data_IF_791475480972
#
_entry.id   IF_791475480972
#
_cell.length_a   1.000
_cell.length_b   1.000
_cell.length_c   1.000
_cell.angle_alpha   90.00
_cell.angle_beta   90.00
_cell.angle_gamma   90.00
#
_symmetry.space_group_name_H-M   'P 1'
#
loop_
_entity.id
_entity.type
_entity.pdbx_description
1 polymer ?
#
# COMPACT_ATOMS: atom_id res chain seq x y z
N UNK A 1 12.59 3.29 14.06
CA UNK A 1 12.40 4.35 13.94
C UNK A 1 10.99 4.88 13.76
N UNK A 2 10.46 6.12 13.91
CA UNK A 2 9.39 6.48 13.78
C UNK A 2 8.75 6.95 12.57
N UNK A 3 8.21 6.89 11.31
CA UNK A 3 7.51 7.36 9.64
C UNK A 3 6.97 8.26 9.78
N UNK A 4 7.37 9.63 9.65
CA UNK A 4 7.07 10.83 9.33
C UNK A 4 6.78 10.94 7.79
N UNK A 5 5.96 11.96 7.49
CA UNK A 5 5.50 12.29 6.26
C UNK A 5 3.96 12.21 5.85
N UNK A 6 3.47 11.89 4.40
CA UNK A 6 1.96 12.70 3.99
C UNK A 6 1.33 10.92 3.77
N UNK A 7 0.16 10.77 4.78
CA UNK A 7 -0.84 9.60 4.04
C UNK A 7 -1.00 9.93 2.69
N UNK A 8 -0.63 9.10 2.06
CA UNK A 8 -0.77 9.25 0.00
C UNK A 8 -2.24 8.92 -0.48
N UNK A 9 -2.51 7.63 0.85
CA UNK A 9 -3.97 6.41 0.51
C UNK A 9 -4.15 5.72 1.90
N UNK A 10 -5.23 6.24 1.94
CA UNK A 10 -5.68 5.37 3.14
C UNK A 10 -6.93 4.85 2.56
N UNK A 11 -7.03 3.63 3.19
CA UNK A 11 -8.55 2.64 3.32
C UNK A 11 -8.45 1.64 4.28
N UNK A 12 -9.33 1.65 5.26
CA UNK A 12 -9.95 0.82 6.59
C UNK A 12 -10.05 -0.29 5.86
N UNK A 13 -9.66 -1.86 6.81
CA UNK A 13 -10.80 -2.75 6.26
C UNK A 13 -12.16 -2.46 6.95
N UNK A 14 -13.26 -3.39 6.72
CA UNK A 14 -14.07 -3.18 7.04
C UNK A 14 -15.17 -4.73 6.77
N UNK A 15 -15.82 -5.12 7.83
CA UNK A 15 -16.77 -6.29 7.47
C UNK A 15 -17.20 -6.48 9.43
N UNK A 16 -17.85 -7.46 9.28
CA UNK A 16 -18.54 -8.30 10.85
C UNK A 16 -17.35 -8.45 12.03
N UNK A 17 -17.43 -7.37 12.69
CA UNK A 17 -16.16 -7.76 14.13
C UNK A 17 -14.72 -7.24 13.49
N UNK A 18 -14.81 -6.03 12.69
CA UNK A 18 -13.80 -5.61 12.50
C UNK A 18 -14.15 -4.11 13.17
N UNK A 19 -13.32 -3.72 13.89
CA UNK A 19 -13.62 -2.15 14.18
C UNK A 19 -12.19 -0.68 14.01
N UNK A 20 -12.18 -0.34 13.83
CA UNK A 20 -10.90 1.00 13.31
C UNK A 20 -11.08 1.80 14.33
N UNK A 21 -10.45 2.30 15.39
CA UNK A 21 -10.43 3.88 15.72
C UNK A 21 -8.96 4.38 14.99
N UNK A 22 -9.61 5.32 14.41
CA UNK A 22 -8.51 6.07 13.32
C UNK A 22 -8.47 7.90 13.86
N UNK A 23 -6.87 8.22 14.00
CA UNK A 23 -6.58 9.60 14.18
C UNK A 23 -6.34 10.49 13.04
N UNK A 24 -6.25 9.45 11.53
CA UNK A 24 -6.14 9.83 10.25
C UNK A 24 -6.78 9.81 9.57
N UNK A 25 -6.76 10.14 8.08
CA UNK A 25 -7.19 10.13 7.30
C UNK A 25 -6.11 10.14 6.03
N UNK A 26 -7.00 10.20 4.49
CA UNK A 26 -6.17 10.34 3.43
C UNK A 26 -5.61 11.57 3.46
N UNK A 27 -4.69 12.27 3.19
CA UNK A 27 -3.70 13.83 3.03
C UNK A 27 -3.18 13.89 4.54
N UNK A 28 -3.81 13.23 5.11
CA UNK A 28 -3.32 13.77 6.72
C UNK A 28 -1.44 13.53 6.91
N UNK A 29 -0.92 14.90 8.15
CA UNK A 29 0.68 14.89 8.10
C UNK A 29 0.99 13.68 9.09
N UNK A 30 1.93 13.33 9.50
CA UNK A 30 2.67 12.39 10.39
C UNK A 30 4.00 13.36 11.05
N UNK A 31 3.53 13.82 11.89
CA UNK A 31 4.84 14.48 12.20
C UNK A 31 5.66 14.24 13.28
N UNK A 32 7.20 14.46 13.67
CA UNK A 32 7.73 13.73 14.95
C UNK A 32 7.28 14.39 16.26
N UNK A 33 6.44 15.53 16.17
CA UNK A 33 6.01 16.03 17.20
C UNK A 33 5.24 15.35 18.75
N UNK A 34 4.25 14.09 18.17
CA UNK A 34 3.87 13.21 18.79
C UNK A 34 4.11 12.01 19.02
N UNK A 35 3.14 10.74 19.33
CA UNK A 35 3.71 10.14 19.33
C UNK A 35 3.22 8.90 17.89
N UNK A 36 3.68 8.23 17.16
CA UNK A 36 3.11 8.30 15.60
C UNK A 36 1.92 6.50 15.91
N UNK A 37 1.48 6.65 16.43
CA UNK A 37 0.42 5.82 16.88
C UNK A 37 -0.72 6.45 15.62
N UNK A 38 -1.52 5.85 14.77
CA UNK A 38 -2.19 6.44 13.87
C UNK A 38 -3.68 5.86 13.57
N UNK A 39 -3.73 4.46 14.34
CA UNK A 39 -5.17 4.04 14.28
C UNK A 39 -4.71 2.50 15.40
N UNK A 40 -5.85 2.44 15.86
CA UNK A 40 -6.12 0.92 15.99
C UNK A 40 -7.09 0.02 15.80
N UNK A 41 -6.91 -1.21 14.71
CA UNK A 41 -7.44 -2.19 14.59
C UNK A 41 -7.88 -3.38 15.45
N UNK A 42 -9.14 -3.47 15.57
CA UNK A 42 -9.90 -3.94 16.53
C UNK A 42 -10.53 -5.17 15.78
N UNK A 43 -10.48 -6.35 16.47
CA UNK A 43 -11.18 -8.06 15.32
C UNK A 43 -11.29 -8.23 16.79
N UNK A 44 -12.94 -9.23 16.51
CA UNK A 44 -13.58 -10.19 17.56
C UNK A 44 -14.04 -11.11 16.32
N UNK A 45 -13.83 -12.10 17.06
CA UNK A 45 -14.73 -13.89 17.01
C UNK A 45 -14.66 -14.67 17.81
N UNK A 46 -15.75 -15.20 17.83
CA UNK A 46 -15.79 -16.58 18.99
C UNK A 46 -14.63 -17.17 19.12
N UNK A 47 -13.42 -17.19 18.95
CA UNK A 47 -12.66 -17.86 18.99
C UNK A 47 -10.81 -17.40 18.78
N UNK A 48 -10.48 -17.87 19.64
CA UNK A 48 -8.87 -17.43 19.15
C UNK A 48 -8.12 -17.82 17.52
N UNK A 49 -8.26 -18.96 16.94
CA UNK A 49 -7.73 -18.72 15.77
C UNK A 49 -8.27 -18.21 14.91
N UNK A 50 -10.02 -18.10 14.78
CA UNK A 50 -10.72 -17.32 14.01
C UNK A 50 -10.16 -15.98 14.09
N UNK A 51 -10.03 -15.27 15.16
CA UNK A 51 -9.81 -13.91 15.61
C UNK A 51 -8.38 -13.66 15.01
N UNK A 52 -7.44 -14.20 14.90
CA UNK A 52 -6.47 -14.21 14.44
C UNK A 52 -6.36 -14.57 13.04
N UNK A 53 -6.81 -15.46 12.01
CA UNK A 53 -7.59 -15.44 11.05
C UNK A 53 -7.41 -14.16 10.88
N UNK A 54 -9.14 -13.99 11.17
CA UNK A 54 -9.62 -12.43 10.42
C UNK A 54 -8.91 -11.42 11.21
N UNK A 55 -7.80 -11.58 11.85
CA UNK A 55 -7.14 -10.19 12.13
C UNK A 55 -6.01 -9.85 11.12
N UNK A 56 -5.16 -10.91 10.62
CA UNK A 56 -4.22 -11.15 9.78
C UNK A 56 -5.05 -10.71 8.46
N UNK A 57 -5.86 -11.19 8.19
CA UNK A 57 -7.34 -10.76 7.13
C UNK A 57 -7.57 -9.10 6.78
N UNK A 58 -7.80 -8.68 8.35
CA UNK A 58 -7.85 -7.59 8.53
C UNK A 58 -6.71 -6.45 8.06
N UNK A 59 -5.25 -6.88 8.74
CA UNK A 59 -4.69 -6.03 8.18
C UNK A 59 -4.10 -6.27 6.66
N UNK A 60 -4.11 -7.42 6.35
CA UNK A 60 -4.12 -7.35 4.93
C UNK A 60 -4.94 -6.23 4.06
N UNK A 61 -5.94 -6.25 4.38
CA UNK A 61 -6.71 -5.86 3.40
C UNK A 61 -6.85 -4.12 3.92
N UNK A 62 -6.06 -3.29 4.70
CA UNK A 62 -5.54 -2.49 5.34
C UNK A 62 -4.61 -1.48 5.05
N UNK A 63 -5.17 -0.75 3.69
CA UNK A 63 -4.40 0.17 2.72
C UNK A 63 -3.67 1.23 3.01
N UNK A 64 -2.51 1.48 3.55
CA UNK A 64 -1.87 3.08 4.30
C UNK A 64 -0.95 3.03 3.65
N UNK A 65 -0.62 4.16 2.41
CA UNK A 65 0.67 4.19 1.66
C UNK A 65 0.75 5.72 1.74
N UNK A 66 2.42 5.80 1.70
CA UNK A 66 3.16 7.18 1.94
C UNK A 66 3.98 7.06 3.36
N UNK A 67 3.72 6.21 4.06
CA UNK A 67 4.43 6.61 5.53
C UNK A 67 4.80 4.54 5.91
N UNK A 68 5.56 4.59 6.86
CA UNK A 68 6.08 2.79 6.76
C UNK A 68 4.97 2.66 7.92
N UNK A 69 4.70 1.37 8.14
CA UNK A 69 3.56 0.77 8.80
C UNK A 69 4.72 -0.18 9.60
N UNK A 70 3.90 -0.65 10.93
CA UNK A 70 4.14 -1.83 11.66
C UNK A 70 3.12 -3.06 11.17
N UNK A 71 2.30 -2.83 10.61
CA UNK A 71 1.10 -3.51 9.62
C UNK A 71 2.15 -5.15 9.41
N UNK A 72 3.07 -5.02 8.96
CA UNK A 72 4.38 -6.62 8.20
C UNK A 72 4.65 -6.93 9.66
N UNK A 73 4.90 -6.16 10.84
CA UNK A 73 5.09 -6.89 11.85
C UNK A 73 4.18 -7.66 12.45
N UNK A 74 3.35 -7.12 12.34
CA UNK A 74 2.19 -7.62 13.27
C UNK A 74 1.40 -8.83 12.54
N UNK A 75 1.70 -8.84 11.33
CA UNK A 75 1.08 -10.07 10.66
C UNK A 75 2.36 -10.79 10.90
N UNK A 76 3.40 -10.90 11.01
CA UNK A 76 4.79 -11.98 11.65
C UNK A 76 4.49 -12.60 12.70
N UNK A 77 4.09 -11.64 13.88
CA UNK A 77 3.52 -11.97 14.99
C UNK A 77 2.60 -12.84 15.10
N UNK A 78 1.16 -12.82 14.48
CA UNK A 78 -0.01 -12.68 14.52
C UNK A 78 0.06 -14.81 14.10
N UNK A 79 0.98 -14.68 13.12
CA UNK A 79 1.33 -16.56 12.25
C UNK A 79 2.50 -16.70 13.46
N UNK A 80 3.44 -16.41 14.60
CA UNK A 80 4.10 -17.43 15.10
C UNK A 80 3.17 -18.33 15.60
N UNK A 81 4.23 -19.62 15.57
CA UNK A 81 3.60 -20.89 16.75
C UNK A 81 3.26 -20.69 17.73
N UNK A 82 4.24 -20.58 18.47
CA UNK A 82 4.14 -19.63 19.96
C UNK A 82 2.72 -18.29 20.06
N UNK A 83 2.66 -17.74 19.05
CA UNK A 83 1.56 -16.70 19.28
C UNK A 83 0.59 -17.41 19.11
N UNK A 84 0.29 -18.85 18.10
CA UNK A 84 -1.14 -19.29 17.82
C UNK A 84 -1.08 -20.08 18.60
N UNK A 85 -0.21 -20.93 19.83
CA UNK A 85 -0.31 -21.80 20.96
C UNK A 85 -0.51 -20.65 21.92
N UNK A 86 -0.62 -19.37 22.01
CA UNK A 86 -0.88 -18.61 23.25
C UNK A 86 0.09 -18.53 24.32
N UNK A 87 1.27 -18.93 23.90
CA UNK A 87 2.55 -18.84 24.61
C UNK A 87 3.34 -17.57 24.64
N UNK A 88 2.64 -16.61 25.26
CA UNK A 88 3.18 -15.23 24.77
C UNK A 88 3.40 -14.61 26.01
N UNK A 89 4.46 -14.61 26.63
CA UNK A 89 5.60 -13.92 27.68
C UNK A 89 5.89 -12.83 26.87
N UNK A 90 6.17 -11.59 28.30
CA UNK A 90 6.92 -10.14 28.13
C UNK A 90 8.24 -10.37 26.97
N UNK A 91 8.81 -11.78 26.76
CA UNK A 91 9.95 -11.50 26.22
C UNK A 91 10.21 -11.87 24.80
N UNK A 92 8.26 -12.40 24.29
CA UNK A 92 8.06 -13.25 23.11
C UNK A 92 9.34 -12.40 22.30
N UNK A 93 9.14 -11.08 21.81
CA UNK A 93 9.95 -10.37 20.51
C UNK A 93 11.03 -10.86 20.62
N UNK A 94 11.75 -10.12 21.78
CA UNK A 94 13.16 -10.96 22.00
C UNK A 94 14.03 -12.24 21.53
N UNK A 95 12.65 -12.97 22.13
CA UNK A 95 13.17 -14.82 21.96
C UNK A 95 12.80 -14.91 20.38
N UNK A 96 11.68 -14.35 19.72
CA UNK A 96 11.08 -15.46 19.27
C UNK A 96 11.51 -14.50 17.81
N UNK A 97 11.69 -12.98 17.89
CA UNK A 97 11.32 -12.00 16.40
C UNK A 97 12.87 -11.50 16.06
N UNK A 98 13.89 -11.76 16.77
CA UNK A 98 15.23 -11.39 16.99
C UNK A 98 15.96 -11.50 15.35
N UNK A 99 15.50 -12.02 14.88
CA UNK A 99 16.07 -12.73 13.25
C UNK A 99 15.14 -12.46 12.11
N UNK A 100 14.48 -11.33 12.04
CA UNK A 100 13.36 -10.96 11.59
C UNK A 100 14.24 -10.81 9.96
N UNK A 101 13.92 -11.32 8.75
CA UNK A 101 14.29 -10.92 7.60
C UNK A 101 13.36 -10.12 7.06
N UNK A 102 13.73 -8.65 6.64
CA UNK A 102 12.66 -8.05 5.65
C UNK A 102 13.14 -8.30 3.88
N UNK A 103 12.02 -9.30 3.44
CA UNK A 103 12.31 -9.13 2.42
C UNK A 103 12.05 -8.11 1.23
N UNK A 104 12.39 -7.24 1.35
CA UNK A 104 12.40 -5.61 0.52
C UNK A 104 12.68 -5.98 -1.10
N UNK A 105 13.82 -6.58 -1.27
CA UNK A 105 14.40 -7.31 -2.93
C UNK A 105 13.07 -7.85 -3.59
N UNK A 106 12.10 -8.75 -2.70
CA UNK A 106 10.98 -9.82 -3.45
C UNK A 106 9.98 -8.88 -3.66
N UNK A 107 9.46 -8.07 -2.65
CA UNK A 107 8.80 -7.09 -3.12
C UNK A 107 8.74 -5.99 -3.96
N UNK A 108 10.21 -5.62 -4.68
CA UNK A 108 10.56 -4.96 -5.38
C UNK A 108 10.47 -5.61 -6.73
N UNK A 109 10.52 -6.78 -6.74
CA UNK A 109 10.56 -7.19 -8.40
C UNK A 109 9.04 -7.66 -8.67
N UNK A 110 8.15 -7.87 -7.23
CA UNK A 110 6.91 -8.23 -7.80
C UNK A 110 5.75 -7.29 -8.43
N UNK A 111 6.59 -5.87 -7.14
CA UNK A 111 5.60 -4.50 -8.01
C UNK A 111 6.36 -3.98 -9.32
N UNK A 112 7.11 -4.32 -9.96
CA UNK A 112 8.11 -4.06 -11.33
C UNK A 112 6.83 -4.99 -11.93
N UNK A 113 6.85 -6.47 -11.50
CA UNK A 113 6.25 -6.91 -12.62
C UNK A 113 4.64 -6.37 -13.09
N UNK A 114 3.97 -6.30 -11.47
CA UNK A 114 2.82 -6.00 -11.61
C UNK A 114 2.51 -5.01 -12.61
N UNK A 115 3.22 -3.77 -12.50
CA UNK A 115 3.16 -2.44 -12.83
C UNK A 115 3.98 -2.85 -14.63
N UNK A 116 4.66 -3.76 -15.02
CA UNK A 116 4.89 -4.11 -16.39
C UNK A 116 3.46 -4.72 -16.92
N UNK A 117 2.85 -5.35 -16.10
CA UNK A 117 1.52 -6.68 -16.59
C UNK A 117 0.38 -5.20 -16.82
N UNK A 118 -0.35 -4.49 -15.80
CA UNK A 118 -1.06 -3.30 -15.84
C UNK A 118 -0.84 -2.74 -17.29
N UNK A 119 0.08 -1.71 -17.36
CA UNK A 119 0.34 -1.06 -18.91
C UNK A 119 1.03 -2.02 -20.28
N UNK A 120 1.08 -3.53 -19.93
CA UNK A 120 0.48 -4.19 -21.06
C UNK A 120 -0.99 -4.60 -21.22
N UNK A 121 -1.40 -5.04 -20.23
CA UNK A 121 -3.05 -5.34 -20.29
C UNK A 121 -3.66 -3.72 -20.58
N UNK A 122 -3.26 -2.22 -20.46
CA UNK A 122 -3.92 -1.03 -20.85
C UNK A 122 -3.63 -0.90 -22.36
N UNK A 123 -2.12 -1.09 -22.70
CA UNK A 123 -1.75 -1.16 -23.99
C UNK A 123 -2.49 -2.32 -25.12
N UNK A 124 -2.87 -3.63 -24.48
CA UNK A 124 -4.37 -4.39 -25.51
C UNK A 124 -5.85 -4.03 -25.48
N UNK A 125 -6.12 -3.68 -24.16
CA UNK A 125 -7.18 -2.84 -24.46
C UNK A 125 -7.47 -2.07 -25.61
N UNK A 126 -6.35 -1.16 -26.11
CA UNK A 126 -6.92 -0.19 -27.03
C UNK A 126 -6.63 -1.01 -28.19
N UNK A 127 -6.42 -1.84 -28.69
CA UNK A 127 -6.22 -3.10 -29.49
C UNK A 127 -7.83 -4.00 -29.95
N UNK A 128 -8.95 -2.75 -30.07
CA UNK A 128 -10.12 -3.59 -31.29
C UNK A 128 -10.78 -2.45 -32.04
N UNK A 129 -10.05 -1.20 -32.42
CA UNK A 129 -10.86 -0.14 -33.22
C UNK A 129 -9.95 -0.89 -34.84
N UNK A 130 -10.92 -1.32 -35.73
CA UNK A 130 -10.25 -1.76 -37.25
C UNK A 130 -10.12 0.12 -37.68
N UNK A 131 -9.07 0.20 -38.14
CA UNK A 131 -8.86 1.11 -38.34
C UNK A 131 -9.64 1.76 -39.66
N UNK A 132 -10.47 2.65 -39.33
CA UNK A 132 -10.46 3.46 -40.88
C UNK A 132 -9.47 4.26 -41.06
N UNK A 133 -8.79 4.54 -42.00
CA UNK A 133 -7.40 5.27 -41.87
C UNK A 133 -7.69 7.16 -41.91
N UNK A 134 -7.72 7.48 -40.78
CA UNK A 134 -7.98 8.83 -41.15
C UNK A 134 -7.11 9.48 -41.27
N UNK A 135 -7.44 10.23 -42.49
CA UNK A 135 -6.32 11.21 -43.40
C UNK A 135 -6.31 12.06 -42.55
N UNK A 136 -4.49 12.49 -42.62
CA UNK A 136 -4.32 13.33 -41.91
C UNK A 136 -4.56 15.00 -41.53
N UNK A 137 -5.02 15.22 -39.98
CA UNK A 137 -5.61 16.06 -40.64
C UNK A 137 -4.48 17.65 -40.18
N UNK A 138 -5.09 19.23 -40.63
CA UNK A 138 -3.94 19.97 -40.83
C UNK A 138 -3.20 20.31 -39.67
N UNK A 139 -3.81 19.73 -38.49
CA UNK A 139 -2.91 20.27 -37.42
C UNK A 139 -1.81 18.88 -36.98
N UNK A 140 -1.54 18.11 -37.63
CA UNK A 140 -0.61 16.89 -37.83
C UNK A 140 0.76 17.44 -39.01
N UNK A 141 0.16 18.20 -40.60
CA UNK A 141 1.23 19.04 -41.13
C UNK A 141 1.81 20.21 -41.42
N UNK A 142 1.49 20.81 -40.40
CA UNK A 142 1.74 21.98 -39.60
C UNK A 142 2.92 22.17 -38.62
N UNK A 143 3.54 21.10 -38.14
CA UNK A 143 4.91 20.92 -37.03
C UNK A 143 4.58 21.68 -35.83
N UNK A 144 5.44 21.76 -34.85
CA UNK A 144 5.60 21.96 -33.18
C UNK A 144 5.27 23.62 -33.37
N UNK A 145 4.34 24.22 -33.27
CA UNK A 145 4.79 25.97 -33.38
C UNK A 145 5.40 26.13 -31.55
N UNK A 146 6.25 26.97 -31.72
CA UNK A 146 6.84 28.04 -31.04
C UNK A 146 6.66 29.53 -30.58
N UNK A 147 5.55 29.88 -29.93
CA UNK A 147 5.12 31.15 -29.63
C UNK A 147 6.35 31.65 -28.71
N UNK A 148 7.39 32.34 -29.47
CA UNK A 148 8.15 33.78 -28.98
C UNK A 148 9.80 33.07 -28.95
N UNK A 149 10.34 33.54 -29.87
CA UNK A 149 11.74 34.00 -29.39
C UNK A 149 12.55 35.36 -30.39
N UNK A 150 12.64 35.89 -29.87
CA UNK A 150 13.55 37.43 -30.14
C UNK A 150 13.55 37.49 -31.63
N UNK A 151 12.92 38.72 -32.07
CA UNK A 151 13.26 39.57 -33.78
C UNK A 151 14.36 40.69 -32.78
N UNK A 152 15.49 40.38 -33.50
CA UNK A 152 16.91 41.08 -33.21
C UNK A 152 16.57 42.05 -34.32
N UNK A 153 16.65 43.42 -34.29
CA UNK A 153 17.24 44.49 -35.54
C UNK A 153 15.89 45.52 -35.60
#
# INVERSE_FOLDING_TARGET
LPSTGRVLFYSEPAGPGIRVDSGIREGSEITIDYDPIMAKLIVHAPDRDLAIAKMITALHNYKILGVKTSKRFMVDVLTHPEFIAGRTFTSFIERHMSTRQTDIARFRNLAVAAASAESTVMTRSNGTGVGRAEAPTPWLTIGSWEIGDSIHA
#
